data_IF_847458032989
#
_entry.id   IF_847458032989
#
_cell.length_a   1.000
_cell.length_b   1.000
_cell.length_c   1.000
_cell.angle_alpha   90.00
_cell.angle_beta   90.00
_cell.angle_gamma   90.00
#
_symmetry.space_group_name_H-M   'P 1'
#
loop_
_entity.id
_entity.type
_entity.pdbx_description
1 polymer ?
#
# COMPACT_ATOMS: atom_id res chain seq x y z
N UNK A 1 13.65 -37.63 -21.89
CA UNK A 1 12.71 -36.13 -20.73
C UNK A 1 13.39 -35.10 -21.81
N UNK A 2 12.38 -34.32 -22.21
CA UNK A 2 12.54 -33.31 -23.15
C UNK A 2 13.45 -31.85 -22.63
N UNK A 3 14.67 -31.73 -23.35
CA UNK A 3 15.52 -31.04 -22.89
C UNK A 3 15.40 -29.92 -23.82
N UNK A 4 15.54 -28.47 -23.32
CA UNK A 4 15.26 -27.49 -24.40
C UNK A 4 16.92 -26.38 -24.37
N UNK A 5 17.05 -26.22 -25.87
CA UNK A 5 18.50 -25.08 -25.64
C UNK A 5 18.18 -23.55 -25.59
N UNK A 6 18.49 -22.90 -24.27
CA UNK A 6 18.05 -21.51 -24.45
C UNK A 6 18.49 -20.74 -25.65
N UNK A 7 19.30 -20.92 -26.38
CA UNK A 7 19.88 -20.15 -27.90
C UNK A 7 18.95 -20.70 -28.90
N UNK A 8 18.65 -22.15 -29.14
CA UNK A 8 18.27 -22.30 -30.40
C UNK A 8 16.62 -22.21 -29.94
N UNK A 9 16.00 -22.42 -29.26
CA UNK A 9 14.68 -22.61 -28.55
C UNK A 9 14.23 -24.40 -29.18
N UNK A 10 14.73 -24.53 -29.92
CA UNK A 10 14.51 -26.23 -29.92
C UNK A 10 14.27 -27.47 -29.01
N UNK A 11 13.89 -28.42 -28.73
CA UNK A 11 13.91 -29.49 -28.25
C UNK A 11 14.54 -30.89 -28.63
N UNK A 12 15.00 -31.26 -27.48
CA UNK A 12 16.07 -32.18 -27.61
C UNK A 12 15.72 -33.61 -26.92
N UNK A 13 15.68 -34.64 -27.53
CA UNK A 13 15.70 -35.69 -26.08
C UNK A 13 16.92 -36.59 -25.99
N UNK A 14 18.06 -36.26 -26.29
CA UNK A 14 18.73 -37.57 -26.25
C UNK A 14 20.42 -36.64 -25.73
N UNK A 15 20.80 -35.73 -25.79
CA UNK A 15 22.26 -35.05 -25.27
C UNK A 15 21.79 -34.00 -24.00
N UNK A 16 22.72 -34.26 -22.93
CA UNK A 16 22.31 -32.92 -22.10
C UNK A 16 23.38 -31.35 -22.92
N UNK A 17 23.58 -31.76 -24.04
CA UNK A 17 24.24 -30.39 -24.54
C UNK A 17 23.85 -30.45 -25.64
N UNK A 18 23.45 -29.16 -26.57
CA UNK A 18 22.67 -29.30 -27.42
C UNK A 18 23.56 -29.10 -28.90
N UNK A 19 23.61 -30.23 -29.91
CA UNK A 19 24.24 -30.01 -31.24
C UNK A 19 24.14 -28.84 -32.31
N UNK A 20 23.66 -27.63 -32.17
CA UNK A 20 23.54 -26.33 -32.58
C UNK A 20 24.65 -25.59 -31.85
N UNK A 21 24.50 -25.39 -31.03
CA UNK A 21 24.73 -24.10 -30.05
C UNK A 21 26.12 -24.97 -29.18
N UNK A 22 26.01 -25.84 -29.05
CA UNK A 22 27.01 -26.55 -27.59
C UNK A 22 26.89 -26.35 -26.46
N UNK A 23 25.51 -25.60 -26.48
CA UNK A 23 25.46 -24.91 -25.05
C UNK A 23 24.65 -26.54 -23.79
N UNK A 24 25.10 -26.20 -22.26
CA UNK A 24 23.73 -27.31 -21.82
C UNK A 24 22.77 -26.88 -21.60
N UNK A 25 21.44 -28.14 -22.26
CA UNK A 25 20.17 -28.18 -22.54
C UNK A 25 19.57 -27.73 -20.61
N UNK A 26 19.08 -27.17 -20.75
CA UNK A 26 18.12 -26.73 -19.84
C UNK A 26 16.93 -28.22 -19.20
N UNK A 27 16.35 -28.72 -18.40
CA UNK A 27 15.31 -29.59 -18.03
C UNK A 27 14.33 -28.38 -18.42
N UNK A 28 13.59 -28.58 -19.73
CA UNK A 28 12.27 -28.20 -19.76
C UNK A 28 11.65 -29.60 -18.74
N UNK A 29 11.32 -28.83 -17.34
CA UNK A 29 10.18 -29.68 -16.50
C UNK A 29 9.28 -29.47 -17.69
N UNK A 30 8.37 -30.74 -18.46
CA UNK A 30 7.21 -30.38 -19.29
C UNK A 30 6.26 -30.51 -17.93
N UNK A 31 5.75 -28.84 -18.11
CA UNK A 31 4.77 -28.71 -17.07
C UNK A 31 4.11 -29.91 -16.81
N UNK A 32 3.83 -30.91 -16.19
CA UNK A 32 2.88 -31.79 -15.41
C UNK A 32 1.67 -31.06 -16.15
N UNK A 33 1.58 -31.83 -17.10
CA UNK A 33 -0.32 -31.74 -17.40
C UNK A 33 -0.77 -32.04 -16.38
N UNK A 34 -1.36 -31.01 -15.52
CA UNK A 34 -2.28 -31.20 -14.48
C UNK A 34 -2.91 -32.35 -15.05
N UNK A 35 -2.60 -33.58 -14.66
CA UNK A 35 -3.83 -34.42 -14.90
C UNK A 35 -5.01 -33.77 -14.19
N UNK A 36 -5.99 -33.38 -14.86
CA UNK A 36 -7.36 -32.35 -14.81
C UNK A 36 -7.86 -32.28 -13.21
N UNK A 37 -7.33 -31.77 -12.44
CA UNK A 37 -7.80 -31.14 -11.32
C UNK A 37 -8.70 -30.14 -11.26
N UNK A 38 -9.59 -30.56 -11.22
CA UNK A 38 -11.06 -29.49 -11.54
C UNK A 38 -11.13 -28.41 -10.95
N UNK A 39 -9.96 -28.08 -10.58
CA UNK A 39 -10.28 -26.79 -10.00
C UNK A 39 -8.90 -25.58 -9.51
N UNK A 40 -8.69 -25.17 -10.86
CA UNK A 40 -7.66 -24.36 -11.01
C UNK A 40 -8.23 -23.86 -11.96
N UNK A 41 -9.43 -23.10 -12.08
CA UNK A 41 -9.98 -22.32 -12.68
C UNK A 41 -9.54 -20.38 -12.78
N UNK A 42 -9.04 -20.72 -11.83
CA UNK A 42 -8.05 -19.69 -11.28
C UNK A 42 -6.71 -19.14 -11.96
N UNK A 43 -6.13 -19.48 -12.78
CA UNK A 43 -4.68 -18.93 -13.69
C UNK A 43 -5.90 -17.55 -14.35
N UNK A 44 -6.41 -17.70 -15.07
CA UNK A 44 -7.02 -16.60 -16.36
C UNK A 44 -8.26 -15.67 -15.27
N UNK A 45 -8.13 -15.33 -14.44
CA UNK A 45 -8.44 -14.09 -13.88
C UNK A 45 -8.20 -12.62 -14.98
N UNK A 46 -8.70 -12.05 -14.99
CA UNK A 46 -8.23 -10.80 -16.14
C UNK A 46 -7.35 -10.01 -14.80
N UNK A 47 -6.17 -9.93 -14.94
CA UNK A 47 -5.10 -9.29 -14.00
C UNK A 47 -5.82 -7.97 -13.70
N UNK A 48 -5.79 -8.08 -11.96
CA UNK A 48 -6.49 -6.73 -11.61
C UNK A 48 -6.40 -5.26 -11.75
N UNK A 49 -7.01 -4.90 -12.23
CA UNK A 49 -6.17 -3.44 -12.85
C UNK A 49 -5.13 -2.73 -12.12
N UNK A 50 -5.31 -3.05 -10.60
CA UNK A 50 -4.47 -2.41 -9.68
C UNK A 50 -3.55 -2.96 -9.96
N UNK A 51 -3.14 -4.12 -10.27
CA UNK A 51 -1.74 -4.53 -10.84
C UNK A 51 -0.87 -3.98 -12.50
N UNK A 52 -2.00 -3.61 -12.59
CA UNK A 52 -1.48 -2.99 -14.20
C UNK A 52 -0.31 -1.91 -13.58
N UNK A 53 0.45 -1.58 -14.48
CA UNK A 53 1.65 -0.08 -14.38
C UNK A 53 0.67 1.10 -14.21
N UNK A 54 -0.36 1.01 -15.20
CA UNK A 54 -1.74 2.06 -15.06
C UNK A 54 -2.25 2.74 -13.61
N UNK A 55 -2.54 1.52 -13.01
CA UNK A 55 -2.72 1.16 -11.78
C UNK A 55 -2.24 1.61 -10.75
N UNK A 56 -1.04 0.86 -10.58
CA UNK A 56 0.01 1.39 -9.59
C UNK A 56 0.42 2.61 -9.55
N UNK A 57 0.43 3.66 -11.03
CA UNK A 57 0.63 4.84 -10.80
C UNK A 57 -0.11 5.80 -10.47
N UNK A 58 -1.77 5.30 -10.50
CA UNK A 58 -2.73 6.01 -10.51
C UNK A 58 -2.88 6.30 -8.38
N UNK A 59 -2.96 4.47 -7.95
CA UNK A 59 -3.16 4.53 -6.50
C UNK A 59 -1.88 4.69 -5.83
N UNK A 60 -0.36 4.84 -6.10
CA UNK A 60 0.60 6.03 -5.85
C UNK A 60 0.56 7.12 -6.05
N UNK A 61 -0.17 8.03 -7.21
CA UNK A 61 -0.52 9.21 -6.47
C UNK A 61 -1.22 9.21 -6.14
N UNK A 62 -2.87 9.00 -5.78
CA UNK A 62 -4.06 9.01 -4.99
C UNK A 62 -3.21 9.17 -3.65
N UNK A 63 -2.12 8.15 -3.16
CA UNK A 63 -2.14 7.87 -1.93
C UNK A 63 -1.02 8.99 -1.73
N UNK A 64 0.02 9.50 -2.93
CA UNK A 64 0.87 10.68 -2.35
C UNK A 64 0.11 11.89 -2.37
N UNK A 65 -1.30 12.21 -2.47
CA UNK A 65 -1.96 13.67 -2.60
C UNK A 65 -2.46 13.63 -0.77
N UNK A 66 -3.37 12.15 -0.90
CA UNK A 66 -4.06 12.12 0.17
C UNK A 66 -3.02 12.64 1.75
N UNK A 67 -2.09 11.24 1.29
CA UNK A 67 -0.72 11.54 2.47
C UNK A 67 -0.32 12.76 2.96
N UNK A 68 -0.38 13.43 2.16
CA UNK A 68 0.76 15.23 1.75
C UNK A 68 -0.73 16.12 2.32
N UNK A 69 -1.80 16.02 1.70
CA UNK A 69 -2.53 16.73 2.34
C UNK A 69 -2.76 16.37 4.16
N UNK A 70 -3.33 15.13 4.08
CA UNK A 70 -3.83 14.47 5.73
C UNK A 70 -2.89 15.05 6.69
N UNK A 71 -1.47 14.55 6.70
CA UNK A 71 0.16 15.74 7.09
C UNK A 71 0.45 17.13 6.98
N UNK A 72 0.02 17.36 6.10
CA UNK A 72 -0.16 19.32 6.07
C UNK A 72 -1.44 19.42 7.08
N UNK A 73 -2.42 19.03 6.92
CA UNK A 73 -3.91 18.83 8.03
C UNK A 73 -3.33 18.45 9.89
N UNK A 74 -2.48 17.47 9.52
CA UNK A 74 -2.12 17.18 11.10
C UNK A 74 -1.19 18.14 11.67
N UNK A 75 -0.18 19.09 10.80
CA UNK A 75 0.76 19.86 11.04
C UNK A 75 -0.07 21.29 11.69
N UNK A 76 -1.03 21.54 10.62
CA UNK A 76 -1.86 22.77 10.39
C UNK A 76 -2.56 22.62 11.77
N UNK A 77 -3.20 21.39 12.24
CA UNK A 77 -3.91 21.19 14.12
C UNK A 77 -2.89 21.28 14.49
N UNK A 78 -1.67 20.87 14.49
CA UNK A 78 -0.10 20.91 15.79
C UNK A 78 -0.17 22.83 16.03
N UNK A 79 0.04 23.74 14.65
CA UNK A 79 0.33 24.73 14.84
C UNK A 79 -0.86 25.68 15.15
N UNK A 80 -2.26 25.71 15.04
CA UNK A 80 -3.44 25.81 16.00
C UNK A 80 -3.30 25.56 17.05
N UNK A 81 -2.60 24.31 17.69
CA UNK A 81 -2.74 24.07 19.17
C UNK A 81 -1.40 25.19 19.64
N UNK A 82 -0.34 25.27 18.70
CA UNK A 82 0.34 26.37 19.74
C UNK A 82 0.08 27.29 19.84
N UNK A 83 -0.84 28.51 19.16
CA UNK A 83 -1.06 29.89 19.41
C UNK A 83 -0.61 30.71 18.57
N UNK A 84 0.29 30.01 17.91
CA UNK A 84 1.57 30.70 16.65
C UNK A 84 0.63 30.71 15.77
N UNK A 85 -0.20 30.92 15.27
CA UNK A 85 -0.82 30.11 13.61
C UNK A 85 -0.58 31.23 12.60
N UNK A 86 -0.40 32.72 13.01
CA UNK A 86 -0.68 33.44 11.98
C UNK A 86 0.38 33.64 10.86
N UNK A 87 1.43 33.09 10.78
CA UNK A 87 2.51 32.95 9.82
C UNK A 87 3.53 31.82 9.44
N UNK A 88 3.05 31.25 10.04
CA UNK A 88 4.08 29.70 10.14
C UNK A 88 4.43 28.91 9.09
N UNK A 89 3.40 29.25 8.11
CA UNK A 89 3.43 28.54 6.36
C UNK A 89 4.24 29.37 6.07
N UNK A 90 4.29 30.95 6.00
CA UNK A 90 4.52 31.96 5.65
C UNK A 90 6.47 31.85 5.97
N UNK A 91 6.69 31.66 6.95
CA UNK A 91 8.30 31.34 7.48
C UNK A 91 9.01 30.10 6.37
N UNK A 92 10.16 30.59 6.77
CA UNK A 92 11.67 29.79 5.82
C UNK A 92 10.99 28.54 6.37
N UNK A 93 11.14 28.17 7.71
CA UNK A 93 10.61 26.63 8.70
C UNK A 93 9.16 25.94 7.98
N UNK A 94 7.96 27.02 7.49
CA UNK A 94 6.98 26.80 7.17
C UNK A 94 7.01 26.05 5.67
N UNK A 95 8.08 26.82 4.76
CA UNK A 95 8.20 26.27 3.65
C UNK A 95 9.27 25.38 3.74
N UNK A 96 10.19 24.85 4.17
CA UNK A 96 11.23 23.37 4.41
C UNK A 96 9.81 22.59 4.96
N UNK A 97 8.87 22.59 5.86
CA UNK A 97 8.53 21.57 6.47
C UNK A 97 7.02 20.98 5.36
N UNK A 98 6.40 22.18 4.55
CA UNK A 98 5.73 21.93 3.51
C UNK A 98 6.29 20.85 2.44
N UNK A 99 7.53 21.42 2.06
CA UNK A 99 8.29 20.61 1.27
C UNK A 99 8.59 18.92 1.72
N UNK A 100 9.14 19.04 2.90
CA UNK A 100 9.53 17.77 3.11
C UNK A 100 8.23 16.80 3.68
N UNK A 101 7.09 17.18 3.88
CA UNK A 101 5.41 16.41 4.02
C UNK A 101 5.63 16.00 2.32
N UNK A 102 5.93 16.89 1.42
CA UNK A 102 5.60 16.62 -0.21
C UNK A 102 6.34 15.32 -0.53
N UNK A 103 7.58 15.86 0.04
CA UNK A 103 8.93 14.48 -0.24
C UNK A 103 8.45 13.58 0.22
N UNK A 104 8.39 13.44 1.09
CA UNK A 104 8.27 12.03 2.27
C UNK A 104 6.76 10.94 1.51
N UNK A 105 5.45 12.20 1.21
CA UNK A 105 4.42 11.34 0.76
C UNK A 105 4.53 10.80 -0.46
N UNK A 106 5.35 11.62 -1.30
CA UNK A 106 5.88 11.30 -2.68
C UNK A 106 7.05 10.13 -2.64
N UNK A 107 7.55 9.88 -1.63
CA UNK A 107 8.63 8.98 -1.76
C UNK A 107 8.00 7.53 -1.51
N UNK A 108 6.72 7.65 -0.69
CA UNK A 108 6.04 6.57 -0.44
C UNK A 108 5.03 5.88 -1.74
N UNK A 109 4.31 6.86 -2.06
CA UNK A 109 3.66 6.67 -3.61
C UNK A 109 4.48 6.38 -4.61
N UNK A 110 5.24 6.80 -4.70
CA UNK A 110 6.74 6.55 -5.74
C UNK A 110 6.86 5.06 -5.78
N UNK A 111 6.92 5.07 -4.04
CA UNK A 111 7.76 3.51 -3.43
C UNK A 111 6.75 2.44 -4.07
N UNK A 112 5.57 2.50 -3.78
CA UNK A 112 4.46 1.43 -4.27
C UNK A 112 4.33 1.53 -5.51
N UNK A 113 4.42 2.64 -6.63
CA UNK A 113 4.15 2.46 -8.45
C UNK A 113 5.54 2.27 -8.45
N UNK A 114 6.53 1.56 -8.21
CA UNK A 114 7.45 1.47 -8.31
C UNK A 114 8.13 -0.42 -7.90
N UNK A 115 7.18 -0.83 -6.76
CA UNK A 115 7.02 -1.92 -6.54
C UNK A 115 6.71 -3.00 -7.47
N UNK A 116 7.43 -4.08 -7.62
CA UNK A 116 7.55 -5.37 -8.36
C UNK A 116 8.05 -4.87 -10.16
N UNK A 117 8.21 -3.86 -10.32
CA UNK A 117 8.26 -3.40 -11.37
C UNK A 117 9.32 -3.24 -12.24
N UNK A 118 10.02 -3.48 -13.35
CA UNK A 118 11.32 -3.19 -13.80
C UNK A 118 11.62 -2.03 -14.30
N UNK A 119 10.72 -0.92 -14.16
CA UNK A 119 10.86 0.29 -14.23
C UNK A 119 10.49 1.24 -13.83
N UNK A 120 10.93 0.69 -12.55
CA UNK A 120 10.12 1.45 -10.65
C UNK A 120 10.61 3.36 -11.16
N UNK A 121 11.39 3.64 -10.82
CA UNK A 121 11.92 4.67 -11.62
C UNK A 121 11.18 5.57 -12.29
N UNK A 122 10.90 5.04 -13.61
CA UNK A 122 9.87 5.67 -14.57
C UNK A 122 8.65 6.01 -13.85
N UNK A 123 7.86 4.62 -13.77
CA UNK A 123 6.62 5.25 -12.54
C UNK A 123 6.73 5.65 -11.27
N UNK A 124 7.71 5.93 -10.68
CA UNK A 124 7.81 7.01 -9.74
C UNK A 124 7.38 8.37 -10.16
N UNK A 125 8.46 8.76 -11.20
CA UNK A 125 9.14 10.02 -11.63
C UNK A 125 7.55 10.36 -12.32
N UNK A 126 6.55 9.53 -13.08
CA UNK A 126 5.54 9.77 -13.70
C UNK A 126 4.73 10.32 -12.37
N UNK A 127 4.31 9.28 -11.21
CA UNK A 127 3.60 9.89 -10.13
C UNK A 127 4.05 11.39 -9.59
N UNK A 128 5.39 11.35 -9.43
CA UNK A 128 6.18 12.43 -9.25
C UNK A 128 5.37 13.69 -9.77
N UNK A 129 5.77 13.70 -11.12
CA UNK A 129 5.56 14.71 -12.25
C UNK A 129 3.66 15.24 -12.05
N UNK A 130 2.91 13.97 -12.18
CA UNK A 130 1.61 14.55 -12.05
C UNK A 130 1.20 15.08 -10.52
N UNK A 131 2.13 14.56 -9.87
CA UNK A 131 1.49 15.14 -8.69
C UNK A 131 2.19 16.71 -8.11
N UNK A 132 2.95 16.96 -8.99
CA UNK A 132 3.73 18.34 -8.91
C UNK A 132 2.88 19.36 -10.09
N UNK A 133 2.37 18.55 -11.00
CA UNK A 133 1.15 19.80 -11.78
C UNK A 133 -0.01 19.29 -10.66
N UNK A 134 -0.38 18.79 -10.40
CA UNK A 134 -1.56 18.89 -9.61
C UNK A 134 -1.56 20.08 -8.45
N UNK A 135 -0.26 20.05 -8.29
CA UNK A 135 -0.23 21.10 -7.05
C UNK A 135 0.29 22.27 -7.44
N UNK A 136 0.61 22.62 -8.17
CA UNK A 136 1.12 23.67 -9.16
C UNK A 136 -0.78 24.53 -9.49
N UNK A 137 -1.79 23.49 -9.54
CA UNK A 137 -2.93 23.93 -10.61
C UNK A 137 -4.09 24.25 -9.31
N UNK A 138 -3.79 23.57 -8.28
CA UNK A 138 -4.20 24.18 -7.07
C UNK A 138 -4.08 24.98 -6.15
N UNK A 139 -2.29 25.29 -6.52
CA UNK A 139 -1.63 26.83 -5.93
C UNK A 139 -2.51 27.95 -6.58
N UNK A 140 -2.46 27.91 -7.89
CA UNK A 140 -3.06 28.38 -9.37
C UNK A 140 -4.30 29.09 -8.75
N UNK A 141 -5.02 27.64 -8.58
CA UNK A 141 -6.58 27.97 -8.58
C UNK A 141 -7.13 28.90 -7.02
N UNK A 142 -6.10 28.78 -6.35
CA UNK A 142 -5.99 29.66 -4.61
C UNK A 142 -5.81 31.25 -5.16
N UNK A 143 -5.53 31.61 -6.12
CA UNK A 143 -4.63 33.19 -6.61
C UNK A 143 -3.67 33.08 -5.44
N UNK A 144 -2.53 31.94 -5.22
CA UNK A 144 -1.07 32.60 -4.32
C UNK A 144 -0.37 33.10 -5.56
N UNK A 145 0.17 34.40 -5.70
CA UNK A 145 1.45 34.84 -6.77
C UNK A 145 2.73 34.02 -6.31
N UNK A 146 2.58 32.79 -7.48
CA UNK A 146 4.26 32.21 -7.64
C UNK A 146 4.87 32.91 -8.18
N UNK A 147 6.11 33.30 -7.92
CA UNK A 147 7.29 33.13 -8.72
C UNK A 147 7.74 32.60 -9.99
N UNK A 148 7.66 32.89 -11.33
CA UNK A 148 7.30 31.75 -12.14
C UNK A 148 8.50 31.05 -12.38
N UNK A 149 9.97 31.44 -11.98
CA UNK A 149 10.85 30.26 -11.58
C UNK A 149 10.19 28.80 -10.90
N UNK A 150 9.30 29.29 -9.60
CA UNK A 150 8.84 28.09 -8.58
C UNK A 150 7.73 27.34 -9.45
N UNK A 151 6.98 28.01 -10.31
CA UNK A 151 6.38 27.09 -11.08
C UNK A 151 6.94 26.00 -11.69
N UNK A 152 7.75 26.46 -12.45
CA UNK A 152 8.61 25.34 -13.09
C UNK A 152 9.86 24.55 -12.58
N UNK A 153 10.21 24.73 -11.39
CA UNK A 153 11.13 24.09 -10.18
C UNK A 153 10.10 22.79 -9.38
N UNK A 154 8.66 22.86 -9.26
CA UNK A 154 8.17 22.06 -7.99
C UNK A 154 7.85 21.15 -8.79
N UNK A 155 7.48 20.62 -9.93
CA UNK A 155 6.99 19.78 -10.99
C UNK A 155 8.21 18.91 -11.04
N UNK A 156 9.44 19.52 -11.23
CA UNK A 156 10.53 18.94 -11.28
C UNK A 156 11.16 17.90 -10.26
N UNK A 157 11.13 19.15 -8.95
CA UNK A 157 11.52 18.34 -7.78
C UNK A 157 10.43 17.20 -7.46
N UNK A 158 9.35 17.46 -7.58
CA UNK A 158 8.68 16.24 -7.64
C UNK A 158 8.94 15.29 -7.96
N UNK A 159 9.46 14.98 -10.05
CA UNK A 159 9.83 14.11 -10.66
C UNK A 159 10.80 13.73 -10.18
N UNK A 160 11.45 14.32 -9.56
CA UNK A 160 13.00 13.61 -8.89
C UNK A 160 12.49 12.67 -7.59
N UNK A 161 11.85 13.50 -6.59
CA UNK A 161 11.23 12.70 -5.52
C UNK A 161 10.96 11.22 -5.78
N UNK A 162 9.83 11.42 -7.30
CA UNK A 162 8.94 10.53 -7.14
C UNK A 162 9.95 9.26 -7.73
N UNK A 163 10.61 10.00 -9.08
CA UNK A 163 11.49 8.98 -9.35
C UNK A 163 12.86 8.09 -7.86
N UNK A 164 12.87 8.85 -7.07
CA UNK A 164 13.84 7.92 -6.08
C UNK A 164 13.35 7.25 -5.51
N UNK A 165 11.73 7.51 -4.85
CA UNK A 165 10.52 6.74 -4.36
C UNK A 165 10.37 5.40 -5.30
N UNK A 166 9.98 5.37 -6.70
CA UNK A 166 10.13 4.63 -7.57
C UNK A 166 11.53 3.79 -7.45
N UNK A 167 12.75 3.75 -7.57
CA UNK A 167 14.22 3.16 -7.01
C UNK A 167 13.56 2.38 -5.72
N UNK A 168 13.40 3.05 -4.87
CA UNK A 168 13.39 2.55 -3.36
C UNK A 168 12.34 1.05 -3.68
N UNK A 169 11.16 1.43 -4.69
CA UNK A 169 10.31 0.83 -4.42
C UNK A 169 10.78 -0.81 -5.11
N UNK A 170 11.43 -0.37 -6.44
CA UNK A 170 12.18 -1.90 -7.19
C UNK A 170 13.15 -2.23 -6.47
N UNK A 171 13.85 -1.61 -5.69
CA UNK A 171 15.11 -1.97 -4.72
C UNK A 171 14.41 -3.02 -3.82
N UNK A 172 13.89 -2.54 -3.10
CA UNK A 172 13.00 -3.98 -1.75
C UNK A 172 12.16 -4.48 -2.49
N UNK A 173 11.16 -4.01 -3.49
CA UNK A 173 10.36 -5.58 -4.05
C UNK A 173 11.29 -5.51 -5.73
N UNK A 174 11.94 -6.50 -5.70
CA UNK A 174 12.63 -6.56 -7.08
C UNK A 174 11.25 -7.08 -8.29
N UNK A 175 11.90 -6.87 -9.32
CA UNK A 175 10.97 -7.05 -10.32
C UNK A 175 11.01 -8.77 -10.56
N UNK A 176 10.03 -9.35 -11.06
CA UNK A 176 9.81 -10.46 -11.01
C UNK A 176 10.49 -11.05 -12.48
N UNK A 177 11.75 -11.70 -12.46
CA UNK A 177 12.39 -11.95 -14.06
C UNK A 177 11.55 -12.37 -15.18
N UNK A 178 11.69 -11.88 -16.37
CA UNK A 178 10.88 -11.83 -17.23
C UNK A 178 11.07 -13.28 -17.84
N UNK A 179 10.12 -14.58 -17.76
CA UNK A 179 10.32 -15.74 -18.14
C UNK A 179 10.41 -15.34 -20.08
N UNK A 180 11.09 -15.89 -20.35
CA UNK A 180 10.80 -15.70 -21.91
C UNK A 180 9.31 -16.38 -22.36
N UNK A 181 7.98 -15.51 -22.51
CA UNK A 181 7.17 -15.80 -23.02
C UNK A 181 7.05 -17.22 -24.39
N UNK A 182 6.68 -18.23 -23.79
CA UNK A 182 6.78 -19.22 -25.07
C UNK A 182 5.72 -19.57 -25.76
N UNK A 183 5.84 -18.97 -26.82
CA UNK A 183 4.68 -18.51 -27.42
C UNK A 183 3.61 -19.64 -27.51
N UNK A 184 2.47 -19.64 -26.73
CA UNK A 184 1.22 -20.97 -26.53
C UNK A 184 1.00 -20.43 -27.42
N UNK A 185 0.74 -21.11 -28.57
CA UNK A 185 0.24 -21.17 -30.38
C UNK A 185 -1.36 -21.36 -30.08
N UNK A 186 -1.87 -21.66 -28.86
CA UNK A 186 -3.54 -21.45 -28.76
C UNK A 186 -4.32 -20.29 -27.93
N UNK A 187 -5.02 -19.18 -28.75
CA UNK A 187 -5.86 -18.14 -27.97
C UNK A 187 -6.61 -18.76 -27.25
N UNK A 188 -6.67 -19.13 -26.16
CA UNK A 188 -7.88 -19.37 -24.98
C UNK A 188 -8.84 -18.55 -25.19
N UNK A 189 -10.84 -18.83 -25.63
CA UNK A 189 -11.10 -17.93 -25.09
C UNK A 189 -11.50 -17.36 -23.85
N UNK A 190 -11.57 -15.77 -23.94
CA UNK A 190 -11.43 -14.89 -22.47
C UNK A 190 -12.82 -15.64 -22.17
N UNK A 191 -12.86 -16.24 -20.98
CA UNK A 191 -14.52 -16.56 -20.03
C UNK A 191 -15.15 -15.06 -19.29
N UNK A 192 -15.93 -14.45 -20.02
CA UNK A 192 -16.76 -13.12 -18.95
C UNK A 192 -16.94 -13.41 -17.81
N UNK A 193 -15.99 -13.02 -16.84
CA UNK A 193 -16.71 -13.34 -15.26
C UNK A 193 -17.65 -13.01 -14.86
N UNK A 194 -18.57 -13.65 -13.67
CA UNK A 194 -20.12 -13.15 -13.64
C UNK A 194 -19.50 -11.91 -12.13
N UNK A 195 -20.22 -11.04 -12.31
CA UNK A 195 -19.60 -9.97 -10.89
C UNK A 195 -20.19 -10.59 -9.66
N UNK A 196 -20.82 -11.46 -9.29
CA UNK A 196 -21.22 -11.90 -8.14
C UNK A 196 -20.55 -13.25 -7.67
N UNK A 197 -19.65 -13.77 -8.76
CA UNK A 197 -18.54 -14.93 -8.30
C UNK A 197 -17.06 -14.69 -8.11
N UNK A 198 -16.98 -12.68 -8.31
CA UNK A 198 -15.84 -12.40 -8.08
C UNK A 198 -16.22 -11.98 -6.70
N UNK A 199 -17.28 -11.20 -6.67
CA UNK A 199 -17.22 -11.24 -4.93
C UNK A 199 -17.64 -12.34 -3.91
N UNK A 200 -17.82 -13.72 -4.59
CA UNK A 200 -17.94 -14.45 -3.25
C UNK A 200 -15.99 -14.95 -3.11
N UNK A 201 -15.17 -15.08 -4.54
CA UNK A 201 -13.92 -15.10 -4.06
C UNK A 201 -13.73 -14.11 -3.56
N UNK A 202 -13.72 -12.63 -3.87
CA UNK A 202 -12.93 -11.84 -2.58
C UNK A 202 -12.51 -12.31 -1.27
N UNK A 203 -13.83 -13.20 -1.21
CA UNK A 203 -13.92 -13.92 0.91
C UNK A 203 -12.95 -15.30 0.76
N UNK A 204 -13.08 -16.01 -0.41
CA UNK A 204 -12.75 -16.65 -0.91
C UNK A 204 -10.83 -17.60 -0.15
N UNK A 205 -10.49 -17.53 1.13
CA UNK A 205 -9.19 -17.86 0.83
C UNK A 205 -8.70 -17.42 2.91
N UNK A 206 -7.52 -18.24 2.96
CA UNK A 206 -7.05 -18.88 4.13
C UNK A 206 -6.94 -17.79 4.96
N UNK A 207 -7.60 -17.38 6.52
CA UNK A 207 -7.33 -16.13 7.25
C UNK A 207 -5.86 -16.49 8.07
N UNK A 208 -5.36 -15.38 7.82
CA UNK A 208 -3.90 -15.43 8.34
C UNK A 208 -3.93 -14.86 10.02
N UNK A 209 -4.89 -16.21 11.37
CA UNK A 209 -4.84 -15.60 12.21
C UNK A 209 -4.29 -15.17 12.72
N UNK A 210 -2.61 -15.78 13.21
CA UNK A 210 -1.67 -14.70 14.02
C UNK A 210 -1.06 -13.18 13.31
N UNK A 211 -1.93 -13.32 12.19
CA UNK A 211 -1.42 -11.75 11.32
C UNK A 211 -2.66 -10.78 11.76
N UNK A 212 -3.71 -11.34 11.79
CA UNK A 212 -4.74 -10.63 12.45
C UNK A 212 -4.68 -10.18 13.82
N UNK A 213 -4.28 -10.92 14.64
CA UNK A 213 -4.29 -11.25 16.02
C UNK A 213 -3.28 -9.99 16.21
N UNK A 214 -1.65 -10.13 15.55
CA UNK A 214 -0.81 -8.95 16.11
C UNK A 214 -0.87 -8.05 15.16
N UNK A 215 -1.86 -7.40 14.03
CA UNK A 215 -2.49 -6.19 13.50
C UNK A 215 -3.57 -5.94 14.67
N UNK A 216 -4.66 -6.70 15.32
CA UNK A 216 -5.70 -6.34 16.00
C UNK A 216 -4.75 -5.65 17.76
N UNK A 217 -3.80 -6.76 18.01
CA UNK A 217 -3.15 -6.27 19.23
C UNK A 217 -1.98 -4.77 19.17
N UNK A 218 -1.55 -3.97 17.72
CA UNK A 218 -0.99 -3.27 17.55
C UNK A 218 -2.00 -2.00 17.41
N UNK A 219 -3.39 -2.22 16.62
CA UNK A 219 -4.51 -1.34 16.90
C UNK A 219 -5.19 -0.85 18.15
N UNK A 220 -5.24 -1.94 18.86
CA UNK A 220 -5.80 -1.85 20.38
C UNK A 220 -5.12 -1.34 21.25
N UNK A 221 -3.59 -1.32 20.86
CA UNK A 221 -2.54 -0.48 21.59
C UNK A 221 -2.57 0.58 21.45
N UNK A 222 -2.30 1.00 20.18
CA UNK A 222 -2.52 2.40 19.41
C UNK A 222 -4.04 3.05 20.75
N UNK A 223 -5.10 2.40 19.92
CA UNK A 223 -5.97 3.26 21.26
C UNK A 223 -6.22 3.52 22.14
N UNK A 224 -5.40 2.58 22.82
CA UNK A 224 -5.44 2.73 24.36
C UNK A 224 -4.51 3.42 24.67
N UNK A 225 -3.83 3.21 23.95
CA UNK A 225 -2.29 4.88 24.44
C UNK A 225 -1.92 5.94 23.71
N UNK A 226 -3.42 5.93 22.91
CA UNK A 226 -3.25 7.24 22.15
C UNK A 226 -3.57 8.57 23.02
N UNK A 227 -3.97 8.62 24.31
CA UNK A 227 -3.72 9.78 25.45
C UNK A 227 -2.14 10.04 25.63
N UNK A 228 -1.34 8.54 25.72
CA UNK A 228 -0.33 9.12 26.52
C UNK A 228 0.93 9.23 25.30
N UNK A 229 0.34 8.90 23.71
CA UNK A 229 1.00 9.15 22.83
C UNK A 229 0.84 10.73 22.99
N UNK A 230 -0.46 11.25 22.56
CA UNK A 230 -0.41 12.48 22.48
C UNK A 230 0.44 13.63 23.57
N UNK A 231 0.09 12.67 25.01
CA UNK A 231 0.58 13.65 26.46
C UNK A 231 2.58 13.60 25.50
N UNK A 232 2.78 12.43 25.19
CA UNK A 232 3.89 12.81 24.78
C UNK A 232 4.67 13.44 23.68
N UNK A 233 3.46 13.50 22.35
CA UNK A 233 3.78 14.21 21.48
C UNK A 233 3.97 16.11 22.28
N UNK A 234 3.16 16.10 22.85
CA UNK A 234 3.14 17.43 23.86
C UNK A 234 4.02 18.14 24.23
N UNK A 235 4.81 17.12 25.28
CA UNK A 235 5.97 17.05 25.89
C UNK A 235 7.37 17.15 25.13
N UNK A 236 6.94 16.22 24.01
CA UNK A 236 8.53 16.35 22.94
C UNK A 236 8.35 17.77 22.32
N UNK A 237 7.73 18.29 22.43
CA UNK A 237 7.30 19.76 21.30
C UNK A 237 7.47 20.98 22.37
N UNK A 238 8.07 20.67 24.15
CA UNK A 238 8.49 21.41 24.98
C UNK A 238 7.81 22.90 25.28
N UNK A 239 6.02 22.19 25.05
CA UNK A 239 5.06 23.19 25.00
C UNK A 239 4.84 23.83 24.26
N UNK A 240 5.47 23.45 23.47
CA UNK A 240 5.22 24.37 21.50
C UNK A 240 3.29 24.01 21.41
N UNK A 241 3.15 23.25 21.03
CA UNK A 241 2.20 22.17 21.93
C UNK A 241 1.22 22.76 22.79
N UNK A 242 0.43 23.98 22.53
CA UNK A 242 -0.65 24.30 23.70
C UNK A 242 -2.11 23.96 22.95
N UNK A 243 -2.39 22.49 23.25
CA UNK A 243 -3.96 22.55 22.77
C UNK A 243 -5.03 23.51 23.78
N UNK A 244 -5.53 24.44 22.91
CA UNK A 244 -6.41 25.39 23.54
C UNK A 244 -7.92 24.76 23.70
N UNK A 245 -7.85 24.27 22.82
CA UNK A 245 -9.47 23.65 23.15
C UNK A 245 -10.16 21.78 22.76
N UNK A 246 -10.92 21.36 23.88
CA UNK A 246 -11.11 20.10 23.93
C UNK A 246 -11.47 19.98 23.01
N UNK A 247 -11.85 19.87 21.32
CA UNK A 247 -12.57 19.40 20.25
C UNK A 247 -11.08 19.05 19.03
N UNK A 248 -10.10 20.28 19.28
CA UNK A 248 -8.94 19.83 18.74
C UNK A 248 -7.80 18.46 19.57
N UNK A 249 -7.78 18.88 20.72
CA UNK A 249 -7.65 17.22 21.36
C UNK A 249 -7.99 15.82 20.67
N UNK A 250 -9.69 16.14 20.80
CA UNK A 250 -10.16 14.93 20.50
C UNK A 250 -10.08 14.43 18.79
N UNK A 251 -10.04 15.94 18.24
CA UNK A 251 -9.67 15.39 16.57
C UNK A 251 -8.16 14.70 16.51
N UNK A 252 -7.05 15.18 17.41
CA UNK A 252 -5.75 14.56 16.76
C UNK A 252 -5.66 13.28 17.58
N UNK A 253 -6.57 13.20 18.87
CA UNK A 253 -6.78 11.70 19.29
C UNK A 253 -7.37 10.89 18.39
N UNK A 254 -8.17 11.31 17.67
CA UNK A 254 -9.10 10.77 16.45
C UNK A 254 -7.98 10.17 15.21
N UNK A 255 -7.15 11.08 14.87
CA UNK A 255 -5.92 10.91 13.53
C UNK A 255 -5.19 9.85 14.13
N UNK A 256 -4.61 10.05 15.77
CA UNK A 256 -3.37 8.97 16.02
C UNK A 256 -4.53 7.15 15.98
N UNK A 257 -5.51 7.46 16.63
CA UNK A 257 -6.17 5.87 16.07
C UNK A 257 -6.57 5.38 15.05
N UNK A 258 -7.10 6.71 14.28
CA UNK A 258 -7.15 5.93 12.62
C UNK A 258 -5.66 5.49 11.67
N UNK A 259 -4.81 6.08 12.56
CA UNK A 259 -3.43 5.71 12.08
C UNK A 259 -2.98 4.38 12.21
N UNK A 260 -2.96 4.85 13.79
CA UNK A 260 -2.51 2.85 14.29
C UNK A 260 -2.93 2.15 13.74
N UNK A 261 -4.71 2.19 13.67
CA UNK A 261 -5.93 1.39 13.35
C UNK A 261 -5.61 0.50 11.89
N UNK A 262 -4.97 2.14 11.16
CA UNK A 262 -4.70 1.25 9.67
C UNK A 262 -3.51 0.54 9.28
N UNK A 263 -2.23 1.36 10.41
CA UNK A 263 -1.16 0.24 10.12
C UNK A 263 -1.20 -1.02 10.59
N UNK A 264 -1.73 -1.41 11.54
CA UNK A 264 -2.25 -2.10 12.13
C UNK A 264 -3.13 -3.52 11.50
N UNK A 265 -4.04 -3.01 10.93
CA UNK A 265 -4.79 -3.53 9.70
C UNK A 265 -3.87 -3.85 8.32
N UNK A 266 -3.21 -3.13 7.66
CA UNK A 266 -2.29 -3.01 6.85
C UNK A 266 -1.06 -4.04 6.89
N UNK A 267 -0.60 -4.18 8.16
CA UNK A 267 0.49 -5.63 8.52
C UNK A 267 -0.44 -6.25 8.21
N UNK A 268 -1.65 -6.44 8.94
CA UNK A 268 -2.46 -7.88 8.83
C UNK A 268 -2.77 -8.66 7.15
N UNK A 269 -3.15 -7.36 6.29
CA UNK A 269 -3.14 -7.53 5.10
C UNK A 269 -1.97 -7.87 4.47
N UNK A 270 -1.29 -7.32 4.44
CA UNK A 270 0.20 -7.25 3.81
C UNK A 270 0.99 -9.11 3.32
N UNK A 271 0.59 -9.05 2.06
CA UNK A 271 1.79 -10.62 1.36
C UNK A 271 0.41 -11.17 1.56
N UNK A 272 -0.94 -10.94 1.45
CA UNK A 272 -1.84 -11.94 1.32
C UNK A 272 -2.93 -11.07 0.26
N UNK A 273 -3.81 -11.99 -0.49
CA UNK A 273 -4.92 -11.72 -0.96
C UNK A 273 -6.10 -11.00 -0.68
N UNK A 274 -6.15 -11.23 0.19
CA UNK A 274 -7.56 -10.85 0.83
C UNK A 274 -7.32 -10.17 2.13
N UNK A 275 -6.51 -8.88 1.65
CA UNK A 275 -6.14 -7.99 2.58
C UNK A 275 -7.29 -7.54 3.22
N UNK A 276 -8.58 -6.88 2.38
CA UNK A 276 -9.80 -6.43 2.61
C UNK A 276 -10.54 -7.47 3.84
N UNK A 277 -10.68 -8.65 3.49
CA UNK A 277 -11.16 -9.40 4.72
C UNK A 277 -9.87 -9.60 6.17
N UNK A 278 -8.74 -9.79 5.99
CA UNK A 278 -8.12 -9.96 6.77
C UNK A 278 -8.47 -8.16 7.83
N UNK A 279 -8.28 -7.34 7.32
CA UNK A 279 -8.61 -5.58 7.87
C UNK A 279 -9.39 -5.92 8.22
N UNK A 280 -11.15 -6.05 7.88
CA UNK A 280 -12.20 -6.27 8.72
C UNK A 280 -12.15 -6.88 9.82
N UNK A 281 -11.75 -8.28 9.95
CA UNK A 281 -11.07 -9.11 10.67
C UNK A 281 -10.68 -8.22 12.26
N UNK A 282 -9.67 -7.55 11.27
CA UNK A 282 -9.26 -6.76 13.04
C UNK A 282 -9.93 -5.64 12.96
N UNK A 283 -10.28 -4.55 11.99
CA UNK A 283 -11.45 -3.74 12.41
C UNK A 283 -12.62 -4.28 13.01
N UNK A 284 -13.29 -5.41 13.23
CA UNK A 284 -14.14 -6.15 14.42
C UNK A 284 -13.81 -6.64 15.66
N UNK A 285 -12.14 -7.40 15.47
CA UNK A 285 -11.93 -7.49 16.74
C UNK A 285 -11.30 -6.06 17.56
N UNK A 286 -10.93 -5.20 17.19
CA UNK A 286 -10.30 -3.64 17.83
C UNK A 286 -11.80 -2.78 18.18
N UNK A 287 -12.59 -2.98 17.53
CA UNK A 287 -13.74 -2.42 17.56
C UNK A 287 -14.17 -2.92 19.02
N UNK A 288 -14.76 -4.68 18.73
CA UNK A 288 -14.76 -5.11 20.52
C UNK A 288 -14.60 -5.04 21.22
N UNK A 289 -12.90 -5.12 21.28
CA UNK A 289 -12.28 -4.54 22.45
C UNK A 289 -12.07 -3.39 23.24
N UNK A 290 -12.46 -2.37 22.33
CA UNK A 290 -12.58 -0.95 22.65
C UNK A 290 -14.19 -0.54 23.10
N UNK A 291 -15.38 -0.75 22.54
CA UNK A 291 -16.22 -0.93 22.74
C UNK A 291 -15.89 -1.57 24.39
N UNK A 292 -15.60 -2.76 24.70
CA UNK A 292 -15.68 -3.44 26.45
C UNK A 292 -14.93 -2.33 27.12
N UNK A 293 -14.06 -1.54 26.38
CA UNK A 293 -13.30 -0.55 27.40
C UNK A 293 -14.26 0.45 27.56
N UNK A 294 -15.07 0.70 26.14
CA UNK A 294 -15.59 1.85 26.40
C UNK A 294 -17.02 2.00 27.48
N UNK A 295 -17.35 0.71 27.67
CA UNK A 295 -18.61 0.67 28.18
C UNK A 295 -17.91 0.28 29.92
N UNK A 296 -17.00 -0.10 30.09
CA UNK A 296 -16.35 0.09 31.53
C UNK A 296 -16.29 1.78 31.93
N UNK A 297 -16.39 2.77 31.14
CA UNK A 297 -16.03 3.96 31.26
C UNK A 297 -17.64 4.50 31.99
N UNK A 298 -18.04 5.36 33.17
CA UNK A 298 -18.44 6.34 33.59
C UNK A 298 -19.41 6.98 32.99
N UNK A 299 -18.33 7.51 31.43
CA UNK A 299 -18.84 8.44 30.65
C UNK A 299 -19.43 7.82 29.43
N UNK A 300 -19.84 6.81 29.28
CA UNK A 300 -19.93 5.99 28.10
C UNK A 300 -21.35 6.63 27.02
N UNK A 301 -20.99 7.51 26.06
CA UNK A 301 -22.22 7.74 25.17
C UNK A 301 -21.98 6.76 24.15
N UNK A 302 -23.32 6.19 23.56
CA UNK A 302 -23.60 4.82 22.69
C UNK A 302 -23.24 5.28 21.50
N UNK A 303 -23.90 7.00 21.04
CA UNK A 303 -23.77 7.57 19.89
C UNK A 303 -21.98 7.37 19.59
N UNK A 304 -21.49 7.98 20.52
CA UNK A 304 -19.56 8.22 20.05
C UNK A 304 -18.94 6.42 20.01
N UNK A 305 -19.68 5.64 20.93
CA UNK A 305 -19.02 4.49 20.36
C UNK A 305 -19.44 3.63 19.12
N UNK A 306 -20.96 4.05 18.90
CA UNK A 306 -21.03 3.64 16.99
C UNK A 306 -20.29 4.52 15.99
N UNK A 307 -19.52 5.49 16.35
CA UNK A 307 -19.19 6.47 15.53
C UNK A 307 -17.60 6.17 15.66
N UNK A 308 -17.40 5.41 16.60
CA UNK A 308 -15.43 5.18 16.46
C UNK A 308 -15.68 3.99 15.86
N UNK A 309 -16.36 2.88 16.69
CA UNK A 309 -16.49 1.61 16.17
C UNK A 309 -16.58 1.45 14.49
N UNK A 310 -17.57 2.12 14.21
CA UNK A 310 -17.69 2.48 12.63
C UNK A 310 -16.21 2.80 11.99
N UNK A 311 -15.97 3.97 12.45
CA UNK A 311 -14.98 4.37 12.01
C UNK A 311 -13.38 3.10 11.87
N UNK A 312 -13.21 2.92 13.32
CA UNK A 312 -12.05 1.49 13.14
C UNK A 312 -12.48 0.26 12.08
N UNK A 313 -13.55 -0.11 12.02
CA UNK A 313 -13.76 -1.11 10.73
C UNK A 313 -13.35 -0.29 9.35
N UNK A 314 -14.32 0.91 9.12
CA UNK A 314 -13.72 1.55 8.27
C UNK A 314 -12.23 1.74 7.16
N UNK A 315 -11.67 2.20 8.62
CA UNK A 315 -10.63 2.49 8.57
C UNK A 315 -9.62 1.23 8.19
N UNK A 316 -9.93 0.13 9.13
CA UNK A 316 -8.94 -1.28 8.83
C UNK A 316 -9.31 -2.16 8.02
N UNK A 317 -10.37 -2.06 7.15
CA UNK A 317 -10.61 -2.48 6.03
C UNK A 317 -9.87 -1.89 5.14
N UNK A 318 -9.60 -0.50 5.24
CA UNK A 318 -8.97 0.61 3.98
C UNK A 318 -7.37 0.13 4.29
N UNK A 319 -7.14 -0.11 5.55
CA UNK A 319 -5.94 -0.34 5.72
C UNK A 319 -5.31 -1.78 5.44
N UNK A 320 -6.24 -3.10 5.68
CA UNK A 320 -6.26 -4.17 5.25
C UNK A 320 -5.86 -4.57 3.67
N UNK A 321 -6.60 -3.72 3.33
CA UNK A 321 -6.33 -3.96 1.07
C UNK A 321 -5.46 -3.08 1.05
N UNK A 322 -4.86 -1.68 1.77
CA UNK A 322 -3.63 -1.33 1.40
C UNK A 322 -2.75 -2.09 1.58
N UNK A 323 -2.45 -2.89 2.23
CA UNK A 323 -1.66 -3.87 2.90
C UNK A 323 -1.48 -5.45 1.61
N UNK A 324 -2.38 -5.61 1.38
CA UNK A 324 -2.44 -7.09 0.16
C UNK A 324 -2.06 -6.44 -1.05
N UNK A 325 -2.47 -4.99 -1.61
CA UNK A 325 -1.95 -3.97 -2.08
C UNK A 325 -0.41 -3.97 -2.47
N UNK A 326 0.35 -3.68 -1.26
CA UNK A 326 1.40 -2.97 -1.34
C UNK A 326 2.64 -4.24 -1.03
N UNK A 327 2.19 -5.27 -0.16
CA UNK A 327 2.75 -6.62 -0.20
C UNK A 327 2.08 -7.53 -0.84
N UNK A 328 2.59 -7.83 -2.28
CA UNK A 328 2.02 -9.13 -2.98
C UNK A 328 2.25 -10.69 -2.21
N UNK A 329 1.20 -11.65 -2.36
CA UNK A 329 1.66 -12.82 -2.15
C UNK A 329 2.50 -13.25 -1.97
N UNK A 330 3.73 -13.72 -1.28
CA UNK A 330 4.69 -14.85 -1.66
C UNK A 330 4.30 -15.78 -1.72
N UNK A 331 4.51 -16.19 -2.75
CA UNK A 331 4.08 -17.54 -3.60
C UNK A 331 4.44 -18.48 -2.34
N UNK A 332 3.25 -19.20 -2.08
CA UNK A 332 3.35 -20.34 -1.05
C UNK A 332 4.61 -21.57 -1.85
N UNK A 333 5.46 -21.47 -0.94
CA UNK A 333 6.72 -22.39 -1.53
C UNK A 333 6.00 -23.47 -1.62
N UNK A 334 5.85 -23.96 -2.94
CA UNK A 334 4.74 -25.37 -2.77
C UNK A 334 5.70 -26.26 -2.33
N UNK A 335 5.37 -27.06 -1.41
CA UNK A 335 5.91 -27.67 -0.42
C UNK A 335 5.63 -28.90 -1.07
N UNK A 336 6.55 -29.56 -1.34
CA UNK A 336 7.05 -30.39 -2.72
C UNK A 336 6.69 -31.75 -1.72
N UNK A 337 5.59 -32.03 -1.52
CA UNK A 337 5.01 -33.59 -1.41
C UNK A 337 6.41 -34.51 -1.81
N UNK A 338 7.73 -34.81 -1.50
CA UNK A 338 8.47 -35.39 -1.79
C UNK A 338 7.53 -36.99 -1.54
N UNK A 339 6.78 -37.45 -2.35
CA UNK A 339 6.46 -38.77 -2.32
C UNK A 339 7.14 -39.74 -2.20
N UNK A 340 7.59 -40.01 -1.32
CA UNK A 340 8.80 -41.70 -0.90
C UNK A 340 7.59 -42.29 -1.53
N UNK A 341 8.87 -42.80 -2.72
CA UNK A 341 8.18 -44.21 -2.54
C UNK A 341 8.32 -45.20 -2.20
#
# INVERSE_FOLDING_TARGET
>A
MALVCPECKQIFEQNGICPLCNVVLLYHAPNLKPEASPSSLSADLPAEWQQTPWGKIFVGLILALGLSFGLQQMLTAGFLATGDWGDVWNTLLGIVLHHAVLAVSLLVGGMLSGAGQSRGIVYGALVGFASGIISSAFQYARGESYSPMLATAVPLIHLATGALGGALGMLIWRPTPRLPELDSSTPTPVVVSNLNATLANLFAGQLHVGRICAGAFVAVMGVVWSKAILDFLLRATNGSLTISSQLQAQLVGMEIIALVALVGSGFAGATTRNGLKQGLFVGLATAAIVLGIQISSPRFTLESAVFTDAGLITVSMIGGWFGGQLFPPVGEKRRRRLWNA
#
